data_IF_759594595287
#
_entry.id   IF_759594595287
#
_cell.length_a   1.000
_cell.length_b   1.000
_cell.length_c   1.000
_cell.angle_alpha   90.00
_cell.angle_beta   90.00
_cell.angle_gamma   90.00
#
_symmetry.space_group_name_H-M   'P 1'
#
loop_
_entity.id
_entity.type
_entity.pdbx_description
1 polymer ?
#
# COMPACT_ATOMS: atom_id res chain seq x y z
N UNK A 1 15.86 12.76 -31.25
CA UNK A 1 14.37 12.48 -30.90
C UNK A 1 13.94 12.24 -29.63
N UNK A 2 13.17 12.64 -28.70
CA UNK A 2 12.22 12.29 -28.03
C UNK A 2 11.51 11.35 -28.06
N UNK A 3 11.02 10.17 -27.56
CA UNK A 3 9.72 9.49 -27.90
C UNK A 3 9.65 9.10 -26.19
N UNK A 4 7.74 9.07 -26.22
CA UNK A 4 7.48 9.11 -24.95
C UNK A 4 6.24 7.58 -25.59
N UNK A 5 6.29 6.61 -24.22
CA UNK A 5 5.46 5.52 -24.43
C UNK A 5 4.45 5.34 -23.19
N UNK A 6 3.19 4.69 -23.46
CA UNK A 6 2.41 4.63 -21.97
C UNK A 6 2.43 3.05 -21.81
N UNK A 7 2.68 3.47 -20.68
CA UNK A 7 2.61 2.01 -19.55
C UNK A 7 1.42 1.47 -18.53
N UNK A 8 0.46 0.65 -18.57
CA UNK A 8 -0.57 0.75 -17.74
C UNK A 8 -0.14 0.06 -16.57
N UNK A 9 -0.09 -0.06 -15.47
CA UNK A 9 0.13 -0.84 -13.66
C UNK A 9 -1.51 -0.94 -13.13
N UNK A 10 -1.47 -1.71 -12.77
CA UNK A 10 -2.71 -2.21 -11.37
C UNK A 10 -1.99 -1.23 -9.96
N UNK A 11 -3.36 -0.61 -9.49
CA UNK A 11 -2.86 -0.20 -8.05
C UNK A 11 -4.40 -0.92 -7.36
N UNK A 12 -4.28 -1.24 -6.67
CA UNK A 12 -5.00 -1.87 -5.42
C UNK A 12 -6.13 -0.46 -4.77
N UNK A 13 -7.41 -0.44 -4.90
CA UNK A 13 -7.98 0.46 -4.81
C UNK A 13 -8.14 1.09 -3.00
N UNK A 14 -8.40 -0.48 -2.60
CA UNK A 14 -7.98 0.04 -0.75
C UNK A 14 -7.00 -0.07 -0.45
N UNK A 15 -5.65 -0.26 -0.10
CA UNK A 15 -4.44 0.29 0.01
C UNK A 15 -3.44 0.69 -0.84
N UNK A 16 -3.45 0.79 -1.82
CA UNK A 16 -2.90 1.74 -2.92
C UNK A 16 -1.99 0.87 -3.53
N UNK A 17 -1.50 -1.00 -3.01
CA UNK A 17 -0.65 -1.34 -3.20
C UNK A 17 -0.79 -1.71 -4.66
N UNK A 18 0.70 -1.29 -5.82
CA UNK A 18 0.75 -1.96 -6.86
C UNK A 18 0.71 -3.05 -6.88
N UNK A 19 0.39 -3.41 -8.40
CA UNK A 19 0.17 -5.33 -8.29
C UNK A 19 2.13 -5.35 -9.21
N UNK A 20 2.68 -6.05 -8.72
CA UNK A 20 3.84 -6.71 -9.47
C UNK A 20 4.01 -8.25 -9.32
N UNK A 21 4.39 -8.96 -10.93
CA UNK A 21 4.58 -10.07 -10.82
C UNK A 21 5.90 -10.74 -10.74
N UNK A 22 7.21 -9.82 -9.89
CA UNK A 22 8.09 -10.00 -9.63
C UNK A 22 9.26 -9.72 -10.47
N UNK A 23 8.85 -9.12 -11.73
CA UNK A 23 9.51 -9.16 -12.64
C UNK A 23 9.31 -7.48 -13.30
N UNK A 24 7.62 -7.56 -13.49
CA UNK A 24 6.82 -6.33 -14.27
C UNK A 24 6.27 -5.57 -12.72
N UNK A 25 5.90 -4.46 -12.94
CA UNK A 25 4.94 -3.51 -12.37
C UNK A 25 4.31 -2.56 -13.45
N UNK A 26 4.43 -2.93 -14.68
CA UNK A 26 3.70 -2.10 -15.75
C UNK A 26 3.95 -2.91 -17.24
N UNK A 27 2.95 -2.84 -17.75
CA UNK A 27 2.83 -3.24 -19.36
C UNK A 27 2.27 -2.26 -20.37
N UNK A 28 2.68 -3.01 -21.49
CA UNK A 28 2.19 -1.90 -22.40
C UNK A 28 0.76 -1.76 -23.16
N UNK A 29 -0.13 -2.50 -22.41
CA UNK A 29 -1.67 -2.32 -22.06
C UNK A 29 -2.32 -2.78 -21.32
N UNK A 30 -3.72 -2.28 -21.00
CA UNK A 30 -4.28 -2.44 -20.27
C UNK A 30 -4.81 -3.98 -19.53
N UNK A 31 -5.22 -4.43 -20.63
CA UNK A 31 -5.92 -5.64 -20.59
C UNK A 31 -4.82 -6.56 -20.17
N UNK A 32 -3.48 -6.76 -20.38
CA UNK A 32 -2.55 -7.64 -19.66
C UNK A 32 -2.10 -7.21 -18.54
N UNK A 33 -2.48 -5.48 -18.12
CA UNK A 33 -2.08 -5.65 -16.60
C UNK A 33 -3.19 -6.26 -16.15
N UNK A 34 -4.78 -6.20 -16.54
CA UNK A 34 -5.39 -7.16 -15.01
C UNK A 34 -5.39 -8.65 -15.48
N UNK A 35 -5.13 -8.90 -16.87
CA UNK A 35 -5.07 -10.52 -16.83
C UNK A 35 -3.90 -11.08 -15.70
N UNK A 36 -2.96 -10.41 -15.91
CA UNK A 36 -1.78 -10.82 -15.33
C UNK A 36 -2.56 -10.57 -13.49
N UNK A 37 -2.53 -9.53 -13.11
CA UNK A 37 -3.06 -9.32 -11.76
C UNK A 37 -3.99 -10.50 -11.11
N UNK A 38 -4.92 -10.91 -11.87
CA UNK A 38 -5.97 -11.43 -11.69
C UNK A 38 -5.72 -13.27 -12.00
N UNK A 39 -4.56 -13.32 -12.90
CA UNK A 39 -4.13 -14.56 -12.36
C UNK A 39 -3.11 -14.87 -10.79
N UNK A 40 -2.77 -13.61 -10.29
CA UNK A 40 -2.05 -13.66 -8.73
C UNK A 40 -3.36 -13.00 -7.73
N UNK A 41 -4.75 -13.93 -7.76
CA UNK A 41 -5.77 -14.01 -6.90
C UNK A 41 -5.95 -12.45 -6.65
N UNK A 42 -5.61 -11.19 -7.74
CA UNK A 42 -6.77 -10.20 -7.32
C UNK A 42 -8.08 -10.11 -7.80
N UNK A 43 -8.92 -9.60 -6.76
CA UNK A 43 -10.34 -9.04 -7.47
C UNK A 43 -10.46 -7.99 -8.14
N UNK A 44 -11.51 -8.40 -8.85
CA UNK A 44 -12.32 -6.84 -9.63
C UNK A 44 -13.35 -6.83 -9.46
N UNK A 45 -14.18 -5.83 -8.87
CA UNK A 45 -15.61 -5.49 -8.87
C UNK A 45 -15.78 -3.96 -8.90
N UNK A 46 -16.69 -4.10 -9.82
CA UNK A 46 -17.26 -2.37 -10.02
C UNK A 46 -16.51 -1.99 -10.46
N UNK A 47 -15.09 -2.26 -11.53
CA UNK A 47 -14.38 -1.11 -12.22
C UNK A 47 -12.97 -1.35 -11.11
N UNK A 48 -12.84 -1.61 -9.72
CA UNK A 48 -12.31 -1.19 -8.69
C UNK A 48 -11.57 -2.71 -8.70
N UNK A 49 -10.21 -2.73 -8.34
CA UNK A 49 -9.00 -3.65 -8.04
C UNK A 49 -8.54 -3.58 -7.19
N UNK A 50 -8.82 -5.28 -6.55
CA UNK A 50 -8.35 -5.06 -4.73
C UNK A 50 -7.11 -6.31 -5.22
N UNK A 51 -6.15 -6.03 -3.79
CA UNK A 51 -4.71 -7.05 -3.53
C UNK A 51 -5.49 -8.47 -3.22
N UNK A 52 -4.69 -9.23 -3.09
CA UNK A 52 -5.14 -10.37 -2.10
C UNK A 52 -5.27 -9.91 -0.84
N UNK A 53 -4.67 -9.01 0.00
CA UNK A 53 -4.76 -8.81 1.51
C UNK A 53 -6.24 -7.59 1.33
N UNK A 54 -6.39 -6.98 0.47
CA UNK A 54 -8.18 -6.60 0.39
C UNK A 54 -9.21 -6.87 0.32
N UNK A 55 -9.24 -8.13 -0.17
CA UNK A 55 -10.58 -9.22 0.07
C UNK A 55 -9.96 -10.49 0.55
N UNK A 56 -11.09 -10.79 0.67
CA UNK A 56 -11.28 -12.47 1.46
C UNK A 56 -12.16 -13.41 0.16
N UNK A 57 -11.65 -14.29 0.20
CA UNK A 57 -12.39 -15.63 -0.69
C UNK A 57 -12.87 -16.60 0.61
N UNK A 58 -14.36 -17.27 -0.17
CA UNK A 58 -14.64 -18.49 0.73
C UNK A 58 -14.55 -19.57 -0.28
N UNK A 59 -13.65 -20.56 0.27
CA UNK A 59 -13.33 -21.72 -1.24
C UNK A 59 -14.71 -22.67 -0.70
N UNK A 60 -15.64 -22.61 -0.14
CA UNK A 60 -16.84 -23.36 -0.24
C UNK A 60 -17.84 -23.10 -1.22
N UNK A 61 -18.05 -21.26 -0.92
CA UNK A 61 -19.02 -21.00 -1.98
C UNK A 61 -18.48 -19.75 -3.40
N UNK A 62 -17.53 -19.90 -3.23
CA UNK A 62 -16.17 -19.17 -4.27
C UNK A 62 -16.73 -17.93 -3.72
N UNK A 63 -17.41 -17.16 -2.93
CA UNK A 63 -17.69 -15.97 -2.84
C UNK A 63 -16.91 -14.94 -2.29
N UNK A 64 -16.72 -13.78 -2.93
CA UNK A 64 -15.70 -12.68 -2.60
C UNK A 64 -16.31 -11.79 -1.71
N UNK A 65 -15.75 -11.28 -0.24
CA UNK A 65 -16.15 -10.25 0.25
C UNK A 65 -14.59 -9.45 -0.07
N UNK A 66 -15.15 -7.92 -0.53
CA UNK A 66 -14.02 -7.36 -0.50
C UNK A 66 -14.40 -6.48 0.98
N UNK A 67 -12.94 -6.03 1.77
CA UNK A 67 -12.81 -5.36 2.89
C UNK A 67 -13.61 -3.90 2.87
N UNK A 68 -13.92 -3.14 3.84
CA UNK A 68 -14.29 -2.07 3.73
C UNK A 68 -13.31 -0.86 3.32
N UNK A 69 -13.43 0.41 2.39
CA UNK A 69 -12.43 0.85 2.35
C UNK A 69 -11.52 1.77 3.24
N UNK A 70 -10.28 2.20 2.95
CA UNK A 70 -9.94 2.88 4.20
C UNK A 70 -10.35 3.92 4.19
N UNK A 71 -10.27 4.86 5.75
CA UNK A 71 -10.63 6.38 5.86
C UNK A 71 -9.60 7.10 5.20
N UNK A 72 -10.04 7.82 4.63
CA UNK A 72 -9.42 9.37 4.46
C UNK A 72 -8.06 9.76 4.79
N UNK A 73 -8.24 9.51 6.10
CA UNK A 73 -6.74 9.77 6.65
C UNK A 73 -5.72 8.67 6.40
N UNK A 74 -5.95 7.58 6.32
CA UNK A 74 -5.40 6.53 6.10
C UNK A 74 -4.76 6.30 4.98
N UNK A 75 -5.64 7.00 3.44
CA UNK A 75 -5.41 7.06 1.81
C UNK A 75 -4.21 8.08 1.79
N UNK A 76 -4.33 9.55 2.48
CA UNK A 76 -3.86 10.26 2.79
C UNK A 76 -2.41 10.19 3.39
N UNK A 77 -2.24 9.55 4.12
CA UNK A 77 -0.81 8.72 4.58
C UNK A 77 -0.08 7.93 3.81
N UNK A 78 -1.09 6.75 3.19
CA UNK A 78 -0.64 6.08 2.17
C UNK A 78 -0.45 6.76 0.84
N UNK A 79 -0.56 7.64 0.23
CA UNK A 79 0.08 8.43 -0.53
C UNK A 79 0.93 9.47 -0.11
N UNK A 80 1.45 10.29 0.99
CA UNK A 80 2.22 10.46 1.32
C UNK A 80 3.82 9.64 1.30
N UNK A 81 3.51 8.15 2.24
CA UNK A 81 4.62 7.27 1.85
C UNK A 81 4.45 6.74 0.59
N UNK A 82 4.17 6.78 -0.28
CA UNK A 82 4.26 6.57 -2.02
C UNK A 82 5.35 7.66 -2.57
N UNK A 83 5.13 8.95 -2.20
CA UNK A 83 6.01 10.04 -2.54
C UNK A 83 7.10 9.95 -2.08
N UNK A 84 6.86 9.85 -0.44
CA UNK A 84 8.51 9.76 -0.17
C UNK A 84 9.63 8.45 0.42
N UNK A 85 8.63 7.49 -0.01
CA UNK A 85 9.65 6.08 0.06
C UNK A 85 9.20 5.00 -1.25
N UNK A 86 9.19 5.82 -2.47
CA UNK A 86 9.36 4.65 -3.48
C UNK A 86 9.79 3.77 -3.60
N UNK A 87 9.28 2.74 -4.22
CA UNK A 87 10.00 1.76 -4.33
C UNK A 87 10.22 0.45 -3.57
N UNK A 88 9.71 0.92 -1.70
CA UNK A 88 9.60 0.09 -0.97
C UNK A 88 8.38 -0.64 -0.72
N UNK A 89 8.17 -1.99 0.20
CA UNK A 89 7.36 -2.45 0.22
C UNK A 89 6.49 -1.68 1.36
N UNK A 90 5.62 -1.90 1.34
CA UNK A 90 4.55 -1.74 2.28
C UNK A 90 3.35 -2.20 2.44
N UNK A 91 2.96 -2.84 4.00
CA UNK A 91 1.98 -3.30 4.65
C UNK A 91 1.08 -3.05 5.44
N UNK A 92 -0.49 -3.10 5.05
CA UNK A 92 -1.28 -2.44 6.20
C UNK A 92 -2.05 -3.28 6.91
N UNK A 93 -2.24 -3.89 8.27
CA UNK A 93 -2.56 -4.87 8.92
C UNK A 93 -3.74 -3.93 9.44
N UNK A 94 -4.52 -4.69 9.73
CA UNK A 94 -6.04 -4.17 11.05
C UNK A 94 -6.36 -5.16 11.74
N UNK A 95 -6.94 -4.60 12.96
CA UNK A 95 -7.06 -5.23 14.05
C UNK A 95 -9.10 -4.12 14.04
N UNK A 96 -9.63 -4.93 15.43
CA UNK A 96 -11.08 -4.19 16.06
C UNK A 96 -10.98 -2.65 15.86
N UNK A 97 -9.59 -2.08 16.81
CA UNK A 97 -9.67 -0.97 17.64
C UNK A 97 -8.61 -0.18 16.48
N UNK A 98 -7.76 -0.35 15.63
CA UNK A 98 -6.56 0.30 15.07
C UNK A 98 -6.26 -0.75 13.43
N UNK A 99 -5.42 0.99 12.84
CA UNK A 99 -5.01 -0.16 11.47
C UNK A 99 -3.15 0.33 12.12
N UNK A 100 -2.48 -0.78 11.39
CA UNK A 100 -1.03 -0.68 11.34
C UNK A 100 -0.03 -0.32 10.15
N UNK A 101 0.46 0.22 9.51
CA UNK A 101 1.27 0.48 8.47
C UNK A 101 2.33 0.71 8.90
N UNK A 102 2.85 -0.93 7.88
CA UNK A 102 4.00 -1.52 7.91
C UNK A 102 4.78 -0.59 6.66
N UNK A 103 6.06 -0.53 6.72
CA UNK A 103 6.97 0.33 5.61
C UNK A 103 8.33 0.36 6.06
N UNK A 104 9.01 -0.08 4.91
CA UNK A 104 10.66 0.17 4.62
C UNK A 104 11.02 1.05 3.90
N UNK A 105 12.38 1.28 4.83
CA UNK A 105 12.70 2.67 3.65
C UNK A 105 14.11 2.36 3.74
N UNK A 106 14.81 2.72 2.95
CA UNK A 106 16.66 3.10 2.75
C UNK A 106 16.89 4.37 3.00
N UNK A 107 16.94 5.02 4.63
CA UNK A 107 17.72 6.25 4.71
C UNK A 107 17.96 6.21 6.23
N UNK A 108 18.52 7.24 6.36
CA UNK A 108 19.44 7.39 7.64
C UNK A 108 18.57 7.91 9.09
N UNK A 109 18.58 7.53 9.84
CA UNK A 109 17.87 8.06 11.32
C UNK A 109 17.34 9.40 11.21
N UNK A 110 18.07 10.63 10.81
CA UNK A 110 17.63 11.66 10.56
C UNK A 110 16.56 12.48 9.88
N UNK A 111 16.31 11.53 9.40
CA UNK A 111 14.58 11.59 8.32
C UNK A 111 13.78 10.85 9.39
N UNK A 112 13.35 10.14 10.53
CA UNK A 112 12.91 9.97 11.74
C UNK A 112 11.76 11.31 12.05
N UNK A 113 12.75 12.09 12.71
CA UNK A 113 12.21 12.76 13.36
C UNK A 113 11.61 14.12 13.12
N UNK A 114 11.53 13.71 11.27
CA UNK A 114 11.13 14.80 10.07
C UNK A 114 9.33 14.37 9.79
N UNK A 115 9.87 12.90 9.99
CA UNK A 115 8.46 12.17 9.51
C UNK A 115 7.30 11.87 10.31
N UNK A 116 7.82 11.55 11.63
CA UNK A 116 7.48 11.68 12.94
C UNK A 116 6.08 12.84 13.26
N UNK A 117 6.68 14.25 13.08
CA UNK A 117 5.78 15.08 13.07
C UNK A 117 5.03 15.34 12.30
N UNK A 118 5.55 14.85 10.97
CA UNK A 118 4.36 15.09 9.56
C UNK A 118 3.56 14.45 9.75
N UNK A 119 3.94 13.24 10.25
CA UNK A 119 2.61 12.01 10.38
C UNK A 119 1.36 12.48 11.51
N UNK A 120 1.96 13.19 12.32
CA UNK A 120 1.23 13.41 13.79
C UNK A 120 0.59 14.63 13.09
N UNK A 121 0.97 15.45 12.89
CA UNK A 121 -0.32 16.61 11.82
C UNK A 121 -0.91 16.43 11.00
N UNK A 122 -0.73 14.73 9.96
CA UNK A 122 -1.14 14.76 9.09
C UNK A 122 -2.84 13.68 9.58
N UNK A 123 -2.61 12.47 10.44
CA UNK A 123 -3.70 11.87 11.16
C UNK A 123 -4.50 12.94 12.54
N UNK A 124 -3.62 13.86 12.96
CA UNK A 124 -4.13 14.58 14.13
C UNK A 124 -4.84 13.22 15.38
N UNK A 125 -5.55 13.68 16.20
CA UNK A 125 -6.05 12.50 17.10
C UNK A 125 -6.38 10.98 16.98
N UNK A 126 -6.32 10.46 15.67
CA UNK A 126 -6.65 9.52 15.00
C UNK A 126 -4.99 9.26 15.28
N UNK A 127 -3.86 9.86 16.01
CA UNK A 127 -2.49 9.49 15.71
C UNK A 127 -2.28 8.47 16.81
N UNK A 128 -1.53 6.97 16.88
CA UNK A 128 -1.40 6.58 18.70
C UNK A 128 -0.02 6.30 18.37
N UNK A 129 0.63 5.79 17.07
CA UNK A 129 2.48 5.49 17.58
C UNK A 129 2.74 5.56 16.49
N UNK A 130 4.42 5.90 15.99
CA UNK A 130 5.19 6.03 15.32
C UNK A 130 6.47 4.42 15.74
N UNK A 131 6.61 4.18 15.40
CA UNK A 131 8.28 3.03 16.01
C UNK A 131 9.07 2.68 14.53
N UNK A 132 10.74 2.85 14.91
CA UNK A 132 11.10 2.83 13.77
C UNK A 132 12.23 1.09 14.29
N UNK A 133 12.55 0.44 13.87
CA UNK A 133 13.12 -0.74 13.59
C UNK A 133 14.05 -0.63 12.20
N UNK A 134 15.54 -0.89 13.31
CA UNK A 134 16.68 -0.82 11.89
C UNK A 134 16.93 -2.18 11.56
N UNK A 135 16.96 -2.29 10.11
CA UNK A 135 17.42 -3.27 9.63
C UNK A 135 18.40 -3.35 8.98
N UNK A 136 19.23 -4.70 8.29
CA UNK A 136 20.27 -4.61 7.36
C UNK A 136 20.50 -3.44 6.54
N UNK A 137 21.83 -3.72 6.12
CA UNK A 137 22.02 -2.29 5.21
C UNK A 137 21.49 -1.03 5.04
N UNK A 138 21.62 -0.32 6.16
CA UNK A 138 20.84 1.19 6.11
C UNK A 138 19.23 0.69 6.04
N UNK A 139 18.97 -0.07 5.87
CA UNK A 139 17.47 -0.23 5.75
C UNK A 139 16.95 0.09 7.39
N UNK A 140 15.33 1.12 7.31
CA UNK A 140 14.56 1.06 8.33
C UNK A 140 12.96 0.38 8.22
N UNK A 141 12.41 0.02 8.87
CA UNK A 141 11.55 -0.62 8.86
C UNK A 141 10.30 0.44 9.89
N UNK A 142 9.44 1.44 9.46
CA UNK A 142 8.44 2.10 10.42
C UNK A 142 7.02 1.00 10.33
N UNK A 143 6.65 1.39 12.14
CA UNK A 143 5.35 0.54 12.11
C UNK A 143 4.32 1.92 12.57
N UNK A 144 2.92 2.64 11.67
CA UNK A 144 2.41 3.42 11.87
C UNK A 144 0.92 2.68 12.80
N UNK A 145 0.36 3.39 13.79
CA UNK A 145 -0.49 2.83 14.41
C UNK A 145 -1.77 4.01 14.03
N UNK A 146 -2.88 3.87 13.77
CA UNK A 146 -3.78 4.59 13.51
C UNK A 146 -5.22 4.11 14.37
N UNK A 147 -6.10 4.92 14.85
CA UNK A 147 -6.63 4.61 15.33
C UNK A 147 -8.33 4.27 14.43
N UNK A 148 -8.74 3.49 14.65
CA UNK A 148 -10.16 3.30 13.58
C UNK A 148 -11.11 4.62 14.04
#
# INVERSE_FOLDING_TARGET
MIVSEIFYGLKCNRCGEVYEDGEHSFWSDESSAIENAMESEWHMEKGKHYCTNCHSKDDETDEVTVFPEFPENLKTLNKFIDRVASGTSRYVSENETEFTVKNRFYKSPKFKDFEENFIKQLLGEKFISLEYEEGKYNSWTCFIKIKK
#
